data_IF_939631351585
#
_entry.id   IF_939631351585
#
_cell.length_a   1.000
_cell.length_b   1.000
_cell.length_c   1.000
_cell.angle_alpha   90.00
_cell.angle_beta   90.00
_cell.angle_gamma   90.00
#
_symmetry.space_group_name_H-M   'P 1'
#
loop_
_entity.id
_entity.type
_entity.pdbx_description
1 polymer ?
#
# COMPACT_ATOMS: atom_id res chain seq x y z
N UNK A 1 5.23 26.63 52.97
CA UNK A 1 6.30 25.50 52.62
C UNK A 1 5.39 24.76 51.54
N UNK A 2 5.23 25.22 50.24
CA UNK A 2 4.54 24.65 49.19
C UNK A 2 5.45 23.48 48.98
N UNK A 3 4.66 22.22 48.86
CA UNK A 3 4.99 20.63 48.49
C UNK A 3 5.52 21.01 47.06
N UNK A 4 6.46 20.52 46.72
CA UNK A 4 7.03 20.51 45.10
C UNK A 4 6.50 19.18 44.24
N UNK A 5 5.04 19.20 43.89
CA UNK A 5 4.35 18.23 42.60
C UNK A 5 5.75 18.01 41.87
N UNK A 6 6.87 16.81 42.33
CA UNK A 6 7.57 16.14 41.31
C UNK A 6 6.76 15.74 40.26
N UNK A 7 6.94 15.73 39.38
CA UNK A 7 5.97 15.79 37.53
C UNK A 7 6.22 13.96 37.79
N UNK A 8 5.64 13.09 37.89
CA UNK A 8 5.46 11.88 38.08
C UNK A 8 6.00 10.64 36.73
N UNK A 9 6.36 11.79 35.96
CA UNK A 9 6.81 11.22 34.40
C UNK A 9 7.88 12.35 33.50
N UNK A 10 9.19 11.96 34.00
CA UNK A 10 9.82 12.46 32.99
C UNK A 10 10.32 11.42 32.24
N UNK A 11 10.52 11.19 30.92
CA UNK A 11 11.11 10.53 29.68
C UNK A 11 12.39 10.05 30.67
N UNK A 12 12.16 8.88 31.30
CA UNK A 12 13.18 7.88 31.35
C UNK A 12 14.39 7.87 30.39
N UNK A 13 15.38 8.37 30.17
CA UNK A 13 16.69 7.52 29.31
C UNK A 13 16.72 6.20 29.99
N UNK A 14 15.63 5.25 29.46
CA UNK A 14 15.13 3.60 29.25
C UNK A 14 17.18 2.68 29.13
N UNK A 15 17.68 3.52 28.03
CA UNK A 15 18.86 3.17 27.87
C UNK A 15 19.83 3.52 26.79
N UNK A 16 21.00 3.52 26.80
CA UNK A 16 21.88 2.62 27.58
C UNK A 16 22.37 3.47 28.91
N UNK A 17 22.55 2.76 29.94
CA UNK A 17 23.35 3.31 31.04
C UNK A 17 24.52 3.36 30.88
N UNK A 18 25.35 3.95 31.87
CA UNK A 18 26.58 4.47 32.27
C UNK A 18 27.63 2.83 31.76
N UNK A 19 26.84 1.94 32.16
CA UNK A 19 28.00 0.98 32.97
C UNK A 19 27.79 -0.30 31.94
N UNK A 20 27.51 -0.03 30.04
CA UNK A 20 27.34 -1.11 29.93
C UNK A 20 26.42 -2.29 29.52
N UNK A 21 25.52 -2.40 30.64
CA UNK A 21 24.92 -3.80 30.75
C UNK A 21 23.79 -3.83 29.57
N UNK A 22 23.80 -4.35 28.95
CA UNK A 22 22.78 -5.08 27.91
C UNK A 22 22.03 -6.07 28.62
N UNK A 23 20.90 -6.13 28.19
CA UNK A 23 20.03 -7.23 28.94
C UNK A 23 20.10 -8.67 28.34
N UNK A 24 19.98 -9.68 28.74
CA UNK A 24 20.62 -10.60 27.87
C UNK A 24 19.31 -11.64 26.97
N UNK A 25 17.95 -10.71 26.81
CA UNK A 25 17.25 -11.02 25.94
C UNK A 25 17.38 -9.93 25.12
N UNK A 26 17.85 -8.80 24.53
CA UNK A 26 18.64 -8.10 23.65
C UNK A 26 19.46 -8.67 22.68
N UNK A 27 19.06 -8.83 21.52
CA UNK A 27 19.46 -9.21 20.14
C UNK A 27 20.99 -8.59 20.04
N UNK A 28 21.48 -9.54 20.19
CA UNK A 28 23.35 -9.22 19.37
C UNK A 28 23.50 -8.50 18.23
N UNK A 29 24.64 -7.59 18.36
CA UNK A 29 24.72 -6.98 16.99
C UNK A 29 24.85 -8.13 15.65
N UNK A 30 25.07 -9.46 15.92
CA UNK A 30 25.21 -10.04 15.05
C UNK A 30 23.98 -10.82 14.94
N UNK A 31 23.03 -11.12 16.18
CA UNK A 31 21.48 -11.13 15.39
C UNK A 31 21.13 -10.30 14.75
N UNK A 32 21.33 -9.24 14.73
CA UNK A 32 20.53 -8.11 14.35
C UNK A 32 20.86 -8.57 12.54
N UNK A 33 22.45 -8.27 12.23
CA UNK A 33 23.01 -8.55 11.01
C UNK A 33 22.05 -9.88 10.49
N UNK A 34 22.28 -10.52 11.10
CA UNK A 34 21.94 -11.93 10.46
C UNK A 34 20.36 -12.17 9.97
N UNK A 35 19.74 -11.09 10.89
CA UNK A 35 17.76 -11.33 10.56
C UNK A 35 18.03 -10.17 9.55
N UNK A 36 18.93 -9.21 9.33
CA UNK A 36 18.76 -8.15 7.97
C UNK A 36 19.43 -9.13 7.01
N UNK A 37 20.05 -9.77 7.17
CA UNK A 37 20.16 -10.48 5.92
C UNK A 37 19.65 -12.21 5.37
N UNK A 38 18.75 -12.65 6.78
CA UNK A 38 17.87 -13.57 6.22
C UNK A 38 16.81 -12.52 5.58
N UNK A 39 15.91 -11.13 6.06
CA UNK A 39 15.35 -10.55 5.32
C UNK A 39 15.70 -9.55 4.10
N UNK A 40 16.87 -9.50 3.77
CA UNK A 40 17.35 -9.02 2.26
C UNK A 40 17.58 -10.55 1.49
N UNK A 41 17.59 -11.88 1.84
CA UNK A 41 17.38 -12.93 1.10
C UNK A 41 16.42 -13.72 0.88
N UNK A 42 14.98 -12.92 1.83
CA UNK A 42 13.43 -12.90 1.00
C UNK A 42 13.00 -13.48 -0.14
N UNK A 43 12.38 -14.44 -0.44
CA UNK A 43 11.79 -14.39 -1.57
C UNK A 43 11.09 -13.29 -2.30
N UNK A 44 11.96 -12.19 -2.95
CA UNK A 44 10.89 -11.16 -3.51
C UNK A 44 10.37 -11.91 -4.58
N UNK A 45 8.91 -10.99 -5.03
CA UNK A 45 8.49 -11.27 -6.21
C UNK A 45 8.52 -9.97 -7.54
N UNK A 46 8.93 -10.68 -8.67
CA UNK A 46 8.96 -9.53 -9.37
C UNK A 46 7.72 -8.89 -10.15
N UNK A 47 7.56 -7.92 -9.68
CA UNK A 47 5.82 -7.12 -10.28
C UNK A 47 5.78 -6.32 -11.08
N UNK A 48 4.92 -6.52 -12.39
CA UNK A 48 4.24 -5.15 -13.13
C UNK A 48 3.27 -4.94 -12.33
N UNK A 49 3.37 -3.04 -12.85
CA UNK A 49 1.96 -2.60 -11.93
C UNK A 49 1.52 -1.62 -13.56
N UNK A 50 0.21 -1.89 -13.01
CA UNK A 50 -0.63 -1.08 -13.67
C UNK A 50 -1.83 -0.53 -12.94
N UNK A 51 -2.37 0.43 -13.56
CA UNK A 51 -3.33 2.04 -12.65
C UNK A 51 -4.53 1.84 -13.71
N UNK A 52 -5.54 1.45 -13.53
CA UNK A 52 -7.10 1.88 -13.67
C UNK A 52 -8.17 1.94 -12.99
N UNK A 53 -8.87 2.59 -13.23
CA UNK A 53 -9.98 3.15 -12.80
C UNK A 53 -11.58 2.36 -12.71
N UNK A 54 -11.80 1.85 -11.57
CA UNK A 54 -13.22 0.53 -11.80
C UNK A 54 -14.45 1.18 -11.14
N UNK A 55 -15.29 0.95 -11.40
CA UNK A 55 -16.37 1.74 -11.35
C UNK A 55 -16.86 0.62 -10.17
N UNK A 56 -17.80 1.52 -9.17
CA UNK A 56 -18.33 0.69 -7.99
C UNK A 56 -19.27 -0.86 -8.13
N UNK A 57 -19.53 -1.13 -9.57
CA UNK A 57 -20.17 -2.00 -9.79
C UNK A 57 -19.25 -3.46 -9.79
N UNK A 58 -18.09 -3.25 -10.35
CA UNK A 58 -16.98 -4.18 -10.72
C UNK A 58 -16.36 -3.92 -9.30
N UNK A 59 -16.28 -3.28 -8.60
CA UNK A 59 -15.19 -3.67 -7.21
C UNK A 59 -14.97 -4.44 -6.78
N UNK A 60 -16.54 -4.95 -6.29
CA UNK A 60 -16.84 -6.33 -5.35
C UNK A 60 -16.25 -7.81 -6.06
N UNK A 61 -16.24 -7.45 -7.40
CA UNK A 61 -15.64 -8.94 -8.34
C UNK A 61 -13.99 -9.04 -8.32
N UNK A 62 -13.75 -7.54 -8.44
CA UNK A 62 -11.87 -7.97 -8.50
C UNK A 62 -11.55 -7.51 -7.15
N UNK A 63 -11.85 -7.08 -5.70
CA UNK A 63 -10.96 -7.48 -5.09
C UNK A 63 -11.74 -9.06 -4.00
N UNK A 64 -12.56 -9.85 -4.71
CA UNK A 64 -12.81 -10.90 -4.41
C UNK A 64 -11.68 -11.72 -4.11
N UNK A 65 -11.20 -12.41 -2.90
CA UNK A 65 -9.42 -12.61 -2.74
C UNK A 65 -9.62 -13.76 -3.51
N UNK A 66 -10.89 -14.80 -3.56
CA UNK A 66 -11.05 -16.01 -4.94
C UNK A 66 -10.88 -15.77 -6.45
N UNK A 67 -11.53 -14.34 -6.68
CA UNK A 67 -10.88 -14.06 -7.81
C UNK A 67 -9.47 -13.64 -8.10
N UNK A 68 -8.86 -12.78 -7.38
CA UNK A 68 -7.66 -12.44 -7.17
C UNK A 68 -6.66 -13.39 -7.37
N UNK A 69 -6.92 -14.67 -6.37
CA UNK A 69 -5.95 -16.05 -6.24
C UNK A 69 -6.16 -16.98 -7.61
N UNK A 70 -7.37 -16.61 -8.12
CA UNK A 70 -7.64 -17.77 -9.35
C UNK A 70 -6.73 -16.96 -10.78
N UNK A 71 -6.99 -15.15 -10.53
CA UNK A 71 -6.08 -14.78 -11.73
C UNK A 71 -4.41 -13.84 -11.37
N UNK A 72 -3.87 -14.45 -10.13
CA UNK A 72 -2.73 -13.88 -9.70
C UNK A 72 -2.33 -12.83 -9.84
N UNK A 73 -3.35 -11.89 -9.08
CA UNK A 73 -2.81 -10.16 -9.45
C UNK A 73 -2.98 -10.32 -8.23
N UNK A 74 -2.38 -9.25 -7.29
CA UNK A 74 -2.21 -8.41 -5.78
C UNK A 74 -3.00 -6.93 -6.25
N UNK A 75 -3.60 -6.30 -5.56
CA UNK A 75 -4.26 -4.74 -5.60
C UNK A 75 -3.83 -3.74 -4.11
N UNK A 76 -3.97 -2.81 -4.84
CA UNK A 76 -4.01 -1.51 -3.91
C UNK A 76 -5.20 -0.22 -5.09
N UNK A 77 -6.17 -0.63 -3.46
CA UNK A 77 -7.11 0.36 -4.00
C UNK A 77 -7.36 1.64 -3.48
N UNK A 78 -7.49 2.68 -4.25
CA UNK A 78 -7.77 3.95 -3.66
C UNK A 78 -9.34 4.15 -3.96
N UNK A 79 -9.87 4.25 -2.91
CA UNK A 79 -11.27 5.37 -3.08
C UNK A 79 -11.29 6.95 -4.17
N UNK A 80 -12.09 6.77 -4.91
CA UNK A 80 -12.20 7.97 -5.35
C UNK A 80 -13.58 8.69 -4.68
N UNK A 81 -13.23 9.84 -4.26
CA UNK A 81 -14.38 11.08 -3.67
C UNK A 81 -15.26 10.88 -4.95
N UNK A 82 -16.34 11.17 -4.27
CA UNK A 82 -17.90 11.03 -5.40
C UNK A 82 -17.87 12.11 -6.53
N UNK A 83 -17.34 13.33 -5.92
CA UNK A 83 -17.09 14.82 -6.94
C UNK A 83 -15.89 14.82 -7.52
N UNK A 84 -15.24 13.66 -7.99
CA UNK A 84 -14.12 14.39 -8.46
C UNK A 84 -13.87 13.84 -10.16
N UNK A 85 -13.18 13.79 -11.01
CA UNK A 85 -13.23 13.31 -12.13
C UNK A 85 -13.62 11.83 -12.40
N UNK A 86 -14.01 10.94 -13.36
CA UNK A 86 -14.34 9.97 -13.51
C UNK A 86 -15.33 8.97 -12.30
N UNK A 87 -15.50 9.90 -11.29
CA UNK A 87 -16.24 9.00 -10.10
C UNK A 87 -17.77 10.37 -9.75
N UNK A 88 -18.60 9.50 -9.44
CA UNK A 88 -20.14 9.82 -9.02
C UNK A 88 -20.43 9.83 -7.54
N UNK A 89 -21.93 10.27 -7.24
CA UNK A 89 -22.20 9.69 -5.99
C UNK A 89 -23.00 8.32 -6.42
N UNK A 90 -22.62 7.55 -5.12
CA UNK A 90 -23.70 6.03 -5.31
C UNK A 90 -23.15 5.43 -6.51
N UNK A 91 -23.73 4.75 -6.68
CA UNK A 91 -23.09 3.51 -7.85
C UNK A 91 -22.13 4.17 -8.73
N UNK A 92 -22.36 5.50 -8.85
CA UNK A 92 -21.56 5.79 -9.95
C UNK A 92 -20.20 6.60 -9.67
N UNK A 93 -19.99 5.80 -8.29
CA UNK A 93 -18.59 6.06 -7.05
C UNK A 93 -17.27 5.39 -8.22
N UNK A 94 -16.66 5.67 -8.10
CA UNK A 94 -15.06 5.25 -9.01
C UNK A 94 -14.13 4.47 -7.98
N UNK A 95 -13.51 3.42 -8.18
CA UNK A 95 -11.74 3.55 -7.67
C UNK A 95 -10.57 3.71 -8.54
N UNK A 96 -9.65 4.07 -8.04
CA UNK A 96 -8.33 3.98 -8.78
C UNK A 96 -7.35 2.54 -8.39
N UNK A 97 -7.60 1.59 -8.89
CA UNK A 97 -6.94 0.46 -8.60
C UNK A 97 -5.07 0.23 -9.13
N UNK A 98 -4.44 -0.05 -8.10
CA UNK A 98 -3.23 -0.28 -8.83
C UNK A 98 -2.97 -1.64 -8.38
N UNK A 99 -2.50 -2.37 -10.03
CA UNK A 99 -3.01 -3.74 -10.21
C UNK A 99 -1.45 -4.34 -10.24
N UNK A 100 -1.32 -5.04 -9.18
CA UNK A 100 0.27 -6.08 -9.25
C UNK A 100 0.64 -7.58 -9.84
N UNK A 101 1.27 -7.66 -10.94
CA UNK A 101 0.89 -8.96 -11.46
C UNK A 101 3.00 -9.20 -11.54
N UNK A 102 2.87 -10.71 -11.83
CA UNK A 102 3.92 -11.47 -12.07
C UNK A 102 4.11 -11.57 -13.76
N UNK A 103 5.43 -11.16 -14.23
CA UNK A 103 5.01 -11.16 -15.39
C UNK A 103 4.53 -11.93 -16.24
N UNK A 104 4.96 -13.89 -15.69
CA UNK A 104 4.91 -14.73 -16.11
C UNK A 104 2.95 -14.84 -16.71
N UNK A 105 2.65 -14.39 -15.42
CA UNK A 105 0.93 -14.43 -15.57
C UNK A 105 -0.04 -12.85 -16.11
N UNK A 106 0.64 -12.31 -16.76
CA UNK A 106 -0.19 -11.03 -17.65
C UNK A 106 -0.96 -11.51 -18.84
N UNK A 107 -0.94 -12.89 -19.36
CA UNK A 107 -1.85 -12.98 -20.19
C UNK A 107 -2.85 -13.31 -19.45
N UNK A 108 -2.92 -13.85 -18.24
CA UNK A 108 -4.29 -14.47 -17.13
C UNK A 108 -5.21 -13.22 -16.90
N UNK A 109 -4.17 -12.38 -16.34
CA UNK A 109 -4.37 -10.87 -15.82
C UNK A 109 -5.05 -10.29 -16.70
N UNK A 110 -4.64 -9.93 -17.67
CA UNK A 110 -5.29 -9.13 -19.07
C UNK A 110 -6.81 -9.97 -19.64
N UNK A 111 -7.03 -11.18 -19.74
CA UNK A 111 -7.93 -12.22 -19.74
C UNK A 111 -8.93 -11.61 -19.08
N UNK A 112 -8.77 -11.91 -17.59
CA UNK A 112 -9.88 -12.29 -16.45
C UNK A 112 -10.52 -10.65 -16.20
N UNK A 113 -9.77 -9.54 -16.32
CA UNK A 113 -9.90 -7.83 -16.48
C UNK A 113 -11.00 -7.50 -17.68
N UNK A 114 -10.63 -7.93 -18.93
CA UNK A 114 -11.09 -7.74 -19.90
C UNK A 114 -12.76 -8.45 -20.10
N UNK A 115 -12.62 -9.55 -19.30
CA UNK A 115 -14.13 -10.53 -18.57
C UNK A 115 -14.91 -9.61 -18.18
N UNK A 116 -14.66 -8.74 -17.37
CA UNK A 116 -15.16 -7.84 -16.43
C UNK A 116 -15.49 -6.31 -17.26
N UNK A 117 -15.16 -6.13 -18.65
CA UNK A 117 -15.04 -5.01 -19.49
C UNK A 117 -14.19 -4.00 -19.18
N UNK A 118 -13.00 -4.20 -18.16
CA UNK A 118 -12.07 -3.62 -18.04
C UNK A 118 -10.80 -3.82 -18.84
N UNK A 119 -10.31 -2.90 -19.51
CA UNK A 119 -9.03 -2.76 -20.37
C UNK A 119 -7.93 -2.15 -19.86
N UNK A 120 -7.17 -3.12 -18.92
CA UNK A 120 -5.72 -3.23 -18.64
C UNK A 120 -4.68 -2.87 -19.59
N UNK A 121 -5.45 -2.90 -21.07
CA UNK A 121 -4.10 -2.78 -21.69
C UNK A 121 -3.89 -1.44 -22.06
N UNK A 122 -4.42 -0.41 -21.81
CA UNK A 122 -4.63 1.17 -22.39
C UNK A 122 -3.68 1.97 -21.41
N UNK A 123 -3.48 1.01 -20.00
CA UNK A 123 -3.04 1.64 -18.67
C UNK A 123 -1.00 1.41 -19.55
N UNK A 124 -0.52 2.87 -18.69
CA UNK A 124 0.89 2.25 -18.52
C UNK A 124 0.99 1.06 -17.54
N UNK A 125 2.56 -0.01 -18.21
CA UNK A 125 2.76 -0.92 -17.67
C UNK A 125 4.21 -0.05 -17.08
N UNK A 126 4.07 -0.57 -15.84
CA UNK A 126 5.27 0.15 -15.01
C UNK A 126 6.08 -1.26 -14.56
N UNK A 127 7.41 -1.51 -14.16
CA UNK A 127 8.22 -2.30 -13.41
C UNK A 127 8.28 -2.12 -12.14
N UNK A 128 7.93 -2.79 -10.83
CA UNK A 128 8.12 -2.12 -9.29
C UNK A 128 9.68 -2.21 -9.14
N UNK A 129 9.49 -1.30 -9.06
CA UNK A 129 11.29 -1.17 -8.03
C UNK A 129 11.69 -2.05 -7.27
N UNK A 130 12.50 -2.98 -6.67
CA UNK A 130 12.48 -4.08 -5.96
C UNK A 130 13.26 -2.90 -4.45
N UNK A 131 13.64 -1.60 -4.79
CA UNK A 131 14.20 -0.98 -3.67
C UNK A 131 13.19 0.15 -3.68
N UNK A 132 12.16 0.06 -4.04
CA UNK A 132 10.96 0.96 -3.73
C UNK A 132 10.61 1.37 -2.50
N UNK A 133 11.03 2.71 -2.02
CA UNK A 133 10.51 3.22 -0.48
C UNK A 133 9.26 3.11 -0.70
N UNK A 134 7.86 2.43 -1.28
CA UNK A 134 6.67 2.83 -1.15
C UNK A 134 6.31 1.50 -0.53
N UNK A 135 5.98 1.17 1.15
CA UNK A 135 5.85 0.19 2.13
C UNK A 135 4.81 -0.39 1.67
N UNK A 136 3.58 -0.13 0.30
CA UNK A 136 1.96 -0.83 0.06
C UNK A 136 2.91 -1.71 -1.03
N UNK A 137 3.75 -1.44 -1.82
CA UNK A 137 4.74 -2.45 -2.61
C UNK A 137 5.56 -3.48 -2.10
N UNK A 138 6.44 -2.79 -1.17
CA UNK A 138 7.20 -3.88 -0.41
C UNK A 138 6.45 -4.87 -0.12
N UNK A 139 5.19 -4.98 0.78
CA UNK A 139 4.42 -6.16 1.18
C UNK A 139 3.86 -6.44 0.66
N UNK A 140 3.65 -6.12 -0.87
CA UNK A 140 3.07 -6.66 -1.92
C UNK A 140 3.80 -7.68 -2.20
N UNK A 141 5.33 -7.53 -2.83
CA UNK A 141 6.57 -8.04 -3.31
C UNK A 141 7.21 -8.97 -2.05
N UNK A 142 6.86 -8.94 -0.88
CA UNK A 142 7.49 -10.14 0.31
C UNK A 142 6.10 -10.92 0.62
N UNK A 143 4.91 -10.27 0.25
CA UNK A 143 3.87 -11.45 0.02
C UNK A 143 3.82 -12.49 -0.44
N UNK A 144 3.62 -14.06 0.04
CA UNK A 144 3.50 -15.10 -0.37
C UNK A 144 1.86 -14.99 -1.08
N UNK A 145 1.46 -14.62 -0.56
CA UNK A 145 -0.15 -14.82 -1.47
C UNK A 145 -1.06 -13.34 -1.90
N UNK A 146 -1.73 -13.45 -2.47
CA UNK A 146 -2.41 -12.36 -2.95
C UNK A 146 -2.97 -11.79 -2.49
N UNK A 147 -2.67 -10.17 -2.39
CA UNK A 147 -2.94 -9.72 -1.00
C UNK A 147 -3.47 -7.88 -1.80
N UNK A 148 -4.92 -7.51 -0.94
CA UNK A 148 -5.84 -6.19 -1.45
C UNK A 148 -5.50 -5.26 -0.33
N UNK A 149 -4.54 -4.41 -0.99
CA UNK A 149 -4.66 -3.24 0.39
C UNK A 149 -5.84 -2.15 0.18
N UNK A 150 -6.96 -1.35 1.22
CA UNK A 150 -7.57 -0.78 0.75
C UNK A 150 -7.08 0.53 1.71
N UNK A 151 -6.89 1.45 0.89
CA UNK A 151 -6.87 2.80 1.63
C UNK A 151 -8.12 3.60 2.13
N UNK A 152 -8.21 3.79 3.43
CA UNK A 152 -9.28 3.99 4.44
C UNK A 152 -9.53 5.47 3.80
N UNK A 153 -8.42 6.37 3.29
CA UNK A 153 -8.70 7.64 2.55
C UNK A 153 -9.22 8.18 1.23
N UNK A 154 -10.30 9.02 0.93
CA UNK A 154 -10.70 9.48 -0.45
C UNK A 154 -9.62 10.11 -1.30
N UNK A 155 -9.41 10.10 -2.65
CA UNK A 155 -8.71 11.03 -3.50
C UNK A 155 -9.66 11.51 -3.97
N UNK A 156 -8.50 12.28 -4.90
CA UNK A 156 -9.14 13.46 -6.10
C UNK A 156 -8.53 13.01 -7.06
N UNK A 157 -8.86 13.18 -8.06
CA UNK A 157 -8.17 12.61 -9.31
C UNK A 157 -7.59 14.43 -10.12
N UNK A 158 -6.74 15.14 -9.86
CA UNK A 158 -6.31 16.46 -10.07
C UNK A 158 -6.10 16.57 -11.96
N UNK A 159 -6.21 16.90 -12.98
CA UNK A 159 -5.52 16.86 -14.50
C UNK A 159 -4.11 17.49 -14.39
N UNK A 160 -3.19 16.89 -14.97
CA UNK A 160 -1.72 17.45 -15.14
C UNK A 160 -2.07 19.40 -15.77
N UNK A 161 -1.73 19.72 -14.48
CA UNK A 161 -2.02 21.79 -14.55
C UNK A 161 -3.21 22.26 -14.60
N UNK A 162 -3.64 21.51 -13.02
CA UNK A 162 -4.94 21.71 -12.36
C UNK A 162 -4.10 21.74 -10.63
N UNK A 163 -4.94 23.20 -10.17
CA UNK A 163 -4.94 23.23 -8.66
C UNK A 163 -5.97 22.31 -7.65
N UNK A 164 -5.22 21.35 -6.73
CA UNK A 164 -6.53 20.56 -6.10
C UNK A 164 -7.12 21.59 -5.16
N UNK A 165 -8.48 20.86 -5.19
CA UNK A 165 -9.38 22.05 -4.62
C UNK A 165 -9.35 22.27 -3.29
N UNK A 166 -9.30 23.59 -2.83
CA UNK A 166 -9.05 23.84 -1.44
C UNK A 166 -10.52 23.32 -0.64
N UNK A 167 -10.55 22.00 0.16
CA UNK A 167 -11.88 21.80 0.65
C UNK A 167 -11.65 21.96 2.19
N UNK A 168 -13.28 22.24 2.71
CA UNK A 168 -13.23 22.76 4.42
C UNK A 168 -12.86 21.09 5.12
N UNK A 169 -12.39 20.12 4.66
CA UNK A 169 -11.72 18.85 5.35
C UNK A 169 -10.19 19.16 5.38
N UNK A 170 -9.60 20.43 4.50
CA UNK A 170 -8.23 20.54 4.51
C UNK A 170 -7.85 19.36 3.80
N UNK A 171 -6.31 19.46 3.26
CA UNK A 171 -5.19 18.66 2.65
C UNK A 171 -4.82 17.71 3.76
N UNK A 172 -4.87 16.30 4.00
CA UNK A 172 -4.88 15.28 5.09
C UNK A 172 -3.43 15.01 4.88
N UNK A 173 -2.44 15.85 3.87
CA UNK A 173 -0.55 15.28 3.79
C UNK A 173 -0.02 16.34 4.33
N UNK A 174 -0.49 16.97 5.42
CA UNK A 174 0.37 17.60 6.08
C UNK A 174 0.61 16.99 7.63
#
# INVERSE_FOLDING_TARGET
>A
PLCSAKTMWEPQDIYPTADGWVPPAWPTNEDIIKEEEAFRNWPRRNLIKRTIVVPEPSIDTVVDPDFMENNKYSLQVYTLRSDTHFSGPGDERSYMCWVYYEPKYEQMVLRAWKGLDLDLLQSERTVVDPDTGILNEQTTMYSKVQVCHFNIYEWEVVKDGDEPLTREDGPKWQ
#
